data_IF_225421899213
#
_entry.id   IF_225421899213
#
_cell.length_a   1.000
_cell.length_b   1.000
_cell.length_c   1.000
_cell.angle_alpha   90.00
_cell.angle_beta   90.00
_cell.angle_gamma   90.00
#
_symmetry.space_group_name_H-M   'P 1'
#
loop_
_entity.id
_entity.type
_entity.pdbx_description
1 polymer ?
#
# COMPACT_ATOMS: atom_id res chain seq x y z
N UNK A 1 19.60 7.21 -0.08
CA UNK A 1 20.39 6.89 1.04
C UNK A 1 19.61 6.71 2.33
N UNK A 2 18.87 5.80 2.44
CA UNK A 2 17.83 6.30 3.42
C UNK A 2 18.46 3.93 4.11
N UNK A 3 17.98 4.59 5.30
CA UNK A 3 18.46 3.65 6.34
C UNK A 3 17.33 2.01 6.04
N UNK A 4 16.25 2.36 5.57
CA UNK A 4 15.46 1.68 5.41
C UNK A 4 14.40 1.95 4.47
N UNK A 5 13.28 1.44 3.45
CA UNK A 5 12.24 1.82 2.96
C UNK A 5 12.59 1.33 1.55
N UNK A 6 11.12 1.19 1.27
CA UNK A 6 11.23 0.56 -0.45
C UNK A 6 9.99 1.69 -1.14
N UNK A 7 10.36 2.25 -2.07
CA UNK A 7 9.53 2.91 -2.49
C UNK A 7 8.96 2.82 -4.15
N UNK A 8 7.87 2.52 -4.54
CA UNK A 8 8.05 1.92 -5.95
C UNK A 8 6.96 3.16 -6.45
N UNK A 9 7.17 3.52 -7.85
CA UNK A 9 6.64 4.13 -8.75
C UNK A 9 6.37 3.60 -9.81
N UNK A 10 4.74 2.79 -10.60
CA UNK A 10 4.09 2.34 -11.65
C UNK A 10 3.46 3.30 -12.04
N UNK A 11 3.85 3.26 -14.06
CA UNK A 11 3.12 3.83 -14.52
C UNK A 11 2.78 3.19 -15.54
N UNK A 12 1.03 3.07 -15.84
CA UNK A 12 -0.08 2.57 -16.14
C UNK A 12 -1.04 3.47 -17.49
N UNK A 13 -0.96 2.88 -18.72
CA UNK A 13 -1.94 4.03 -19.65
C UNK A 13 -3.04 2.63 -19.48
N UNK A 14 -4.31 3.46 -19.18
CA UNK A 14 -5.84 2.80 -19.40
C UNK A 14 -6.85 3.93 -20.46
N UNK A 15 -7.31 2.90 -21.03
CA UNK A 15 -8.34 3.07 -21.74
C UNK A 15 -9.49 3.19 -21.47
N UNK A 16 -10.60 4.56 -21.85
CA UNK A 16 -11.77 4.46 -21.19
C UNK A 16 -11.98 4.47 -20.08
N UNK A 17 -11.18 4.92 -19.23
CA UNK A 17 -11.60 4.69 -17.62
C UNK A 17 -12.51 5.94 -17.13
N UNK A 18 -13.54 6.25 -16.88
CA UNK A 18 -14.52 7.26 -16.13
C UNK A 18 -14.79 7.41 -15.13
N UNK A 19 -14.22 6.61 -13.95
CA UNK A 19 -14.97 5.60 -12.43
C UNK A 19 -13.42 6.72 -12.00
N UNK A 20 -13.69 7.68 -10.39
CA UNK A 20 -13.08 7.47 -9.79
C UNK A 20 -12.33 6.67 -9.32
N UNK A 21 -10.55 6.80 -9.33
CA UNK A 21 -9.55 5.97 -9.18
C UNK A 21 -9.33 5.63 -7.96
N UNK A 22 -9.51 7.11 -7.01
CA UNK A 22 -8.83 6.90 -5.67
C UNK A 22 -10.35 5.91 -5.44
N UNK A 23 -11.58 5.96 -5.55
CA UNK A 23 -12.36 5.35 -5.09
C UNK A 23 -12.26 3.94 -5.02
N UNK A 24 -11.83 3.60 -6.43
CA UNK A 24 -11.88 1.94 -6.87
C UNK A 24 -10.63 1.26 -6.13
N UNK A 25 -9.61 1.87 -5.43
CA UNK A 25 -8.72 1.53 -4.84
C UNK A 25 -9.23 1.51 -3.28
N UNK A 26 -9.56 2.69 -2.82
CA UNK A 26 -10.56 2.62 -1.47
C UNK A 26 -10.92 1.28 -1.54
N UNK A 27 -12.44 0.94 -1.99
CA UNK A 27 -13.42 -0.17 -2.23
C UNK A 27 -12.60 -1.41 -2.43
N UNK A 28 -11.55 -1.32 -2.90
CA UNK A 28 -11.01 -2.83 -3.03
C UNK A 28 -10.36 -3.38 -1.81
N UNK A 29 -9.41 -2.36 -1.53
CA UNK A 29 -9.06 -2.32 0.14
C UNK A 29 -9.32 -2.11 1.06
N UNK A 30 -10.83 -1.92 1.07
CA UNK A 30 -11.52 -1.66 2.78
C UNK A 30 -11.28 -2.25 3.75
N UNK A 31 -11.50 -3.89 3.50
CA UNK A 31 -11.27 -4.78 4.41
C UNK A 31 -10.18 -5.15 5.25
N UNK A 32 -8.58 -4.34 4.04
CA UNK A 32 -7.52 -4.66 4.27
C UNK A 32 -6.28 -3.92 5.71
N UNK A 33 -6.19 -4.76 6.61
CA UNK A 33 -5.78 -4.05 7.87
C UNK A 33 -4.03 -3.23 7.50
N UNK A 34 -3.56 -3.79 6.47
CA UNK A 34 -2.11 -3.08 6.48
C UNK A 34 -2.31 -1.98 4.91
N UNK A 35 -2.98 -2.00 4.23
CA UNK A 35 -3.26 -1.56 3.16
C UNK A 35 -4.11 0.23 3.85
N UNK A 36 -2.95 1.25 3.22
CA UNK A 36 -4.12 2.45 3.58
C UNK A 36 -4.01 3.26 1.79
N UNK A 37 -4.68 3.48 1.66
CA UNK A 37 -4.76 3.96 0.28
C UNK A 37 -5.32 5.54 0.95
N UNK A 38 -3.79 6.63 0.70
CA UNK A 38 -3.75 7.90 0.97
C UNK A 38 -5.15 8.77 -0.02
N UNK A 39 -5.54 9.92 1.20
CA UNK A 39 -5.80 11.16 0.04
C UNK A 39 -5.48 11.33 -1.13
N UNK A 40 -6.47 11.35 -2.08
CA UNK A 40 -6.38 12.02 -3.23
C UNK A 40 -5.44 12.98 -3.47
N UNK A 41 -4.56 13.21 -4.08
CA UNK A 41 -3.38 13.64 -3.88
C UNK A 41 -2.19 14.05 -3.21
N UNK A 42 -2.51 12.78 -2.40
CA UNK A 42 -1.30 12.47 -1.37
C UNK A 42 -0.36 11.63 -1.57
N UNK A 43 0.76 11.96 -1.80
CA UNK A 43 2.25 10.69 -2.01
C UNK A 43 2.48 10.18 -0.68
N UNK A 44 2.70 8.67 -0.87
CA UNK A 44 3.30 8.27 0.48
C UNK A 44 4.65 8.55 0.56
N UNK A 45 4.87 8.54 1.85
CA UNK A 45 6.16 8.75 2.19
C UNK A 45 7.04 7.58 3.61
N UNK A 46 8.18 7.52 3.10
CA UNK A 46 8.81 6.50 3.77
C UNK A 46 8.86 6.55 5.55
N UNK A 47 9.02 7.40 5.61
CA UNK A 47 8.82 7.89 7.44
C UNK A 47 7.52 7.31 8.01
N UNK A 48 6.29 7.40 7.20
CA UNK A 48 5.14 6.87 7.59
C UNK A 48 5.07 5.89 7.87
N UNK A 49 6.00 4.78 7.11
CA UNK A 49 5.99 3.50 6.82
C UNK A 49 6.77 2.72 7.99
N UNK A 50 7.85 3.19 7.95
CA UNK A 50 9.33 2.81 8.58
C UNK A 50 8.37 1.89 10.02
N UNK A 51 8.99 0.70 10.36
CA UNK A 51 8.86 0.05 11.51
C UNK A 51 7.47 -0.28 11.63
N UNK A 52 6.64 -0.18 10.44
CA UNK A 52 5.43 -0.66 10.59
C UNK A 52 5.15 -1.90 9.48
N UNK A 53 4.32 -2.02 9.58
CA UNK A 53 3.86 -3.59 8.60
C UNK A 53 2.72 -2.49 7.37
N UNK A 54 2.52 -1.34 7.64
CA UNK A 54 1.69 -0.71 6.27
C UNK A 54 2.55 -0.55 5.14
N UNK A 55 1.62 -0.51 4.66
CA UNK A 55 1.46 -0.76 2.77
C UNK A 55 0.84 1.02 2.70
N UNK A 56 1.70 2.25 2.38
CA UNK A 56 0.95 3.23 2.04
C UNK A 56 0.71 3.56 0.34
N UNK A 57 -0.76 3.68 -0.56
CA UNK A 57 -0.61 4.10 -1.77
C UNK A 57 -1.47 5.66 -1.84
N UNK A 58 -0.28 5.50 -2.65
CA UNK A 58 -1.21 7.33 -3.54
C UNK A 58 -1.61 6.90 -4.84
N UNK A 59 -2.41 6.98 -5.66
CA UNK A 59 -3.08 7.67 -7.06
C UNK A 59 -3.16 8.19 -7.91
N UNK A 60 -2.82 8.34 -8.68
CA UNK A 60 -2.85 9.83 -9.36
C UNK A 60 -3.44 9.55 -10.97
N UNK A 61 -4.27 10.11 -11.26
CA UNK A 61 -4.54 10.22 -12.72
C UNK A 61 -4.28 11.47 -13.46
N UNK A 62 -3.84 11.07 -14.61
CA UNK A 62 -3.70 12.41 -15.80
C UNK A 62 -3.80 11.80 -17.16
N UNK A 63 -5.42 12.47 -17.65
CA UNK A 63 -6.19 11.94 -18.44
C UNK A 63 -6.00 10.36 -18.73
N UNK A 64 -5.27 9.52 -19.40
CA UNK A 64 -5.18 8.56 -20.16
C UNK A 64 -3.67 7.64 -18.65
N UNK A 65 -2.99 8.20 -18.29
CA UNK A 65 -2.24 7.58 -17.36
C UNK A 65 -2.28 7.59 -15.99
N UNK A 66 -1.73 6.76 -15.29
CA UNK A 66 -2.10 6.20 -14.19
C UNK A 66 -0.65 6.49 -13.76
N UNK A 67 -0.90 6.67 -12.62
CA UNK A 67 0.94 6.58 -11.69
C UNK A 67 0.28 6.48 -9.90
N UNK A 68 0.62 5.34 -9.84
CA UNK A 68 0.30 4.52 -8.14
C UNK A 68 1.58 4.38 -7.69
N UNK A 69 2.09 5.56 -6.75
CA UNK A 69 3.19 5.29 -5.77
C UNK A 69 2.68 4.53 -4.49
N UNK A 70 3.71 3.59 -4.27
CA UNK A 70 3.30 2.87 -2.82
C UNK A 70 4.84 2.86 -1.97
N UNK A 71 4.52 2.58 -0.86
CA UNK A 71 5.72 3.06 -0.17
C UNK A 71 5.32 1.88 1.39
N UNK A 72 6.55 1.16 1.62
CA UNK A 72 6.86 0.08 2.93
C UNK A 72 8.32 0.06 3.46
N UNK A 73 8.31 -0.55 4.28
CA UNK A 73 9.41 -0.79 5.14
C UNK A 73 9.62 -2.23 4.62
N UNK A 74 10.78 -2.18 3.92
CA UNK A 74 11.34 -3.65 3.23
C UNK A 74 11.68 -4.63 4.02
N UNK A 75 11.73 -4.56 5.48
CA UNK A 75 11.97 -5.67 6.38
C UNK A 75 10.82 -5.74 7.26
N UNK A 76 10.02 -5.04 7.15
CA UNK A 76 8.73 -5.18 8.04
C UNK A 76 7.61 -6.07 7.14
N UNK A 77 6.80 -5.02 6.40
CA UNK A 77 6.03 -5.57 5.27
C UNK A 77 6.63 -6.43 4.33
N UNK A 78 7.70 -5.89 3.65
CA UNK A 78 8.39 -6.52 2.63
C UNK A 78 9.38 -7.59 2.62
N UNK A 79 9.45 -8.31 4.06
CA UNK A 79 9.91 -9.41 4.74
C UNK A 79 9.30 -9.80 5.92
N UNK A 80 9.56 -9.77 7.04
CA UNK A 80 9.52 -10.64 8.92
C UNK A 80 7.95 -10.48 8.66
N UNK A 81 7.51 -8.97 8.73
CA UNK A 81 5.83 -8.61 9.10
C UNK A 81 5.26 -9.32 7.83
N UNK A 82 5.39 -9.35 6.65
CA UNK A 82 4.24 -10.41 5.36
C UNK A 82 4.72 -11.52 6.23
N UNK A 83 5.35 -12.12 6.73
CA UNK A 83 5.51 -13.68 6.65
C UNK A 83 4.75 -14.44 8.17
N UNK A 84 4.54 -13.09 9.13
CA UNK A 84 3.78 -13.17 10.32
C UNK A 84 2.54 -13.30 9.87
N UNK A 85 2.01 -11.98 8.89
CA UNK A 85 0.85 -12.07 8.70
C UNK A 85 0.01 -13.14 7.83
N UNK A 86 0.60 -13.19 7.07
CA UNK A 86 0.46 -14.87 6.48
C UNK A 86 0.37 -15.76 7.02
N UNK A 87 1.35 -16.30 8.15
CA UNK A 87 0.78 -16.96 9.38
C UNK A 87 -0.49 -17.08 10.26
N UNK A 88 0.00 -15.63 10.77
CA UNK A 88 -1.75 -15.23 11.01
C UNK A 88 -2.64 -15.84 10.41
N UNK A 89 -3.16 -15.67 9.00
CA UNK A 89 -4.54 -16.22 8.33
C UNK A 89 -3.95 -17.70 8.09
N UNK A 90 -3.20 -17.78 8.67
CA UNK A 90 -2.72 -19.60 8.02
C UNK A 90 -3.19 -20.28 8.78
N UNK A 91 -3.10 -19.80 10.28
CA UNK A 91 -3.46 -20.35 11.60
C UNK A 91 -5.01 -19.78 12.31
N UNK A 92 -5.48 -19.25 11.68
CA UNK A 92 -7.11 -18.46 11.84
C UNK A 92 -6.95 -17.60 12.70
N UNK A 93 -5.86 -17.05 12.94
CA UNK A 93 -5.51 -15.54 13.92
C UNK A 93 -5.90 -14.61 13.35
N UNK A 94 -5.93 -13.22 14.12
CA UNK A 94 -6.55 -12.06 13.40
C UNK A 94 -4.87 -11.80 12.27
N UNK A 95 -5.23 -10.99 11.46
CA UNK A 95 -4.10 -10.38 10.55
C UNK A 95 -3.10 -10.17 11.15
N UNK A 96 -3.93 -8.93 11.76
CA UNK A 96 -2.93 -7.77 12.55
C UNK A 96 -2.16 -9.00 14.10
N UNK A 97 -2.09 -9.53 14.21
CA UNK A 97 -1.95 -10.44 15.49
C UNK A 97 -0.35 -10.13 15.62
N UNK A 98 0.29 -9.42 17.08
CA UNK A 98 1.46 -9.28 17.07
C UNK A 98 1.92 -8.30 16.04
N UNK A 99 1.22 -7.50 15.19
CA UNK A 99 1.97 -6.82 13.91
C UNK A 99 1.87 -5.22 14.04
N UNK A 100 1.39 -4.72 14.97
CA UNK A 100 0.60 -3.76 15.36
C UNK A 100 1.40 -3.24 16.01
#
# INVERSE_FOLDING_TARGET
PLFRGEYITAYLEVENFNEDLNNCYENYYNDSKFVRILKKGTMPELSKVQNTNFCDIGVFKNENTVVVHSAIDNLIKGAAGQAIQCLNLMIGEKEEYILE
#
